data_IF_015912228060
#
_entry.id   IF_015912228060
#
_cell.length_a   1.000
_cell.length_b   1.000
_cell.length_c   1.000
_cell.angle_alpha   90.00
_cell.angle_beta   90.00
_cell.angle_gamma   90.00
#
_symmetry.space_group_name_H-M   'P 1'
#
loop_
_entity.id
_entity.type
_entity.pdbx_description
1 polymer ?
#
# COMPACT_ATOMS: atom_id res chain seq x y z
N UNK A 1 6.64 -35.90 39.19
CA UNK A 1 7.16 -36.82 38.00
C UNK A 1 7.78 -35.69 36.78
N UNK A 2 8.69 -36.37 36.39
CA UNK A 2 9.40 -35.48 35.02
C UNK A 2 8.95 -36.45 33.77
N UNK A 3 8.91 -35.75 32.67
CA UNK A 3 9.73 -36.06 31.68
C UNK A 3 8.67 -37.81 30.55
N UNK A 4 8.79 -37.07 29.56
CA UNK A 4 8.51 -37.39 28.15
C UNK A 4 8.80 -37.14 26.86
N UNK A 5 9.91 -35.96 26.02
CA UNK A 5 10.47 -36.79 24.89
C UNK A 5 8.97 -37.38 23.70
N UNK A 6 10.40 -36.83 23.05
CA UNK A 6 10.97 -36.17 21.79
C UNK A 6 10.77 -36.36 20.54
N UNK A 7 10.89 -35.59 19.60
CA UNK A 7 11.31 -35.02 18.17
C UNK A 7 10.69 -35.10 17.26
N UNK A 8 11.13 -33.67 15.81
CA UNK A 8 11.11 -34.60 15.09
C UNK A 8 12.21 -32.62 14.83
N UNK A 9 12.89 -33.30 14.19
CA UNK A 9 14.06 -32.20 13.85
C UNK A 9 14.36 -32.26 12.14
N UNK A 10 14.50 -30.96 11.73
CA UNK A 10 15.37 -30.86 10.64
C UNK A 10 14.17 -30.99 9.69
N UNK A 11 14.31 -30.09 8.25
CA UNK A 11 14.39 -29.73 6.80
C UNK A 11 14.84 -28.22 7.26
N UNK A 12 16.34 -27.86 7.22
CA UNK A 12 17.10 -27.23 6.39
C UNK A 12 16.58 -25.78 5.53
N UNK A 13 16.80 -24.80 5.58
CA UNK A 13 17.52 -23.92 4.94
C UNK A 13 17.66 -24.08 3.50
N UNK A 14 17.08 -22.90 2.96
CA UNK A 14 17.85 -22.20 1.94
C UNK A 14 16.16 -21.97 0.95
N UNK A 15 16.15 -20.26 0.78
CA UNK A 15 15.62 -19.77 -0.16
C UNK A 15 15.70 -18.13 0.17
N UNK A 16 17.33 -17.82 0.27
CA UNK A 16 17.43 -16.36 -0.35
C UNK A 16 17.21 -16.72 -2.13
N UNK A 17 16.34 -16.06 -2.42
CA UNK A 17 16.30 -15.55 -3.78
C UNK A 17 14.69 -15.19 -4.17
N UNK A 18 14.44 -14.34 -4.79
CA UNK A 18 13.25 -13.80 -5.67
C UNK A 18 11.81 -13.55 -4.81
N UNK A 19 11.50 -12.20 -4.58
CA UNK A 19 10.65 -11.28 -5.14
C UNK A 19 9.67 -11.39 -5.39
N UNK A 20 8.85 -11.14 -3.97
CA UNK A 20 7.77 -11.20 -3.69
C UNK A 20 7.89 -9.54 -2.61
N UNK A 21 7.89 -8.56 -3.00
CA UNK A 21 7.76 -7.16 -2.38
C UNK A 21 6.05 -7.19 -2.36
N UNK A 22 5.53 -7.30 -0.70
CA UNK A 22 3.91 -6.75 -1.03
C UNK A 22 3.65 -5.60 -0.28
N UNK A 23 3.68 -5.22 -2.09
CA UNK A 23 3.20 -3.95 -1.79
C UNK A 23 1.81 -4.16 -1.93
N UNK A 24 1.00 -3.71 -0.79
CA UNK A 24 -0.46 -4.48 -0.52
C UNK A 24 -1.17 -3.53 -1.71
N UNK A 25 -1.28 -4.44 -2.73
CA UNK A 25 -2.65 -4.18 -3.57
C UNK A 25 -3.72 -5.20 -3.26
N UNK A 26 -4.35 -5.22 -1.94
CA UNK A 26 -5.56 -5.46 -1.13
C UNK A 26 -6.83 -5.41 -2.49
N UNK A 27 -7.30 -7.06 -2.71
CA UNK A 27 -8.68 -7.14 -3.04
C UNK A 27 -9.35 -6.37 -2.20
N UNK A 28 -11.16 -6.34 -2.65
CA UNK A 28 -12.09 -5.88 -1.93
C UNK A 28 -13.00 -6.80 -1.67
N UNK A 29 -13.67 -7.16 -0.47
CA UNK A 29 -15.13 -8.05 -0.74
C UNK A 29 -16.01 -6.87 -0.50
N UNK A 30 -17.20 -6.79 -1.09
CA UNK A 30 -18.38 -6.71 -0.44
C UNK A 30 -18.84 -7.51 -0.45
N UNK A 31 -19.71 -7.78 1.10
CA UNK A 31 -19.90 -8.63 1.97
C UNK A 31 -19.91 -10.07 1.32
N UNK A 32 -20.77 -10.54 0.83
CA UNK A 32 -20.91 -12.19 0.21
C UNK A 32 -20.22 -12.87 -0.82
N UNK A 33 -19.79 -11.31 -1.75
CA UNK A 33 -19.80 -11.47 -3.24
C UNK A 33 -18.02 -10.46 -3.35
N UNK A 34 -16.69 -11.52 -4.26
CA UNK A 34 -15.62 -11.40 -4.44
C UNK A 34 -15.48 -9.81 -5.57
N UNK A 35 -14.70 -9.35 -5.20
CA UNK A 35 -14.17 -8.05 -5.68
C UNK A 35 -12.47 -8.22 -6.34
N UNK A 36 -11.67 -9.12 -7.37
CA UNK A 36 -10.60 -8.74 -7.52
C UNK A 36 -9.46 -7.41 -7.35
N UNK A 37 -8.66 -7.67 -7.22
CA UNK A 37 -8.12 -6.07 -7.63
C UNK A 37 -6.85 -6.48 -8.29
N UNK A 38 -6.28 -5.78 -9.53
CA UNK A 38 -5.15 -6.11 -10.27
C UNK A 38 -4.07 -5.58 -9.68
N UNK A 39 -2.83 -6.25 -9.77
CA UNK A 39 -1.93 -5.62 -9.76
C UNK A 39 -1.49 -5.24 -11.59
N UNK A 40 -0.84 -3.76 -11.71
CA UNK A 40 -0.70 -3.51 -12.90
C UNK A 40 0.98 -4.27 -13.42
N UNK A 41 1.02 -5.30 -13.93
CA UNK A 41 2.18 -5.69 -14.93
C UNK A 41 1.24 -6.87 -15.68
N UNK A 42 1.83 -7.86 -16.62
CA UNK A 42 1.80 -8.62 -17.44
C UNK A 42 1.30 -9.85 -17.37
N UNK A 43 1.59 -10.51 -15.77
CA UNK A 43 1.99 -11.57 -15.44
C UNK A 43 0.39 -12.13 -14.44
N UNK A 44 -0.59 -11.86 -15.03
CA UNK A 44 -1.76 -12.14 -14.58
C UNK A 44 -2.08 -13.70 -14.96
N UNK A 45 -1.51 -14.66 -14.75
CA UNK A 45 -1.68 -15.93 -15.49
C UNK A 45 -2.73 -16.42 -14.53
N UNK A 46 -3.71 -17.41 -15.23
CA UNK A 46 -5.01 -17.98 -14.49
C UNK A 46 -4.88 -18.60 -12.80
N UNK A 47 -3.51 -18.65 -12.50
CA UNK A 47 -3.22 -19.74 -11.00
C UNK A 47 -2.73 -18.69 -9.82
N UNK A 48 -2.67 -16.99 -9.71
CA UNK A 48 -2.84 -16.65 -8.84
C UNK A 48 -4.01 -16.87 -8.04
N UNK A 49 -3.65 -17.11 -7.07
CA UNK A 49 -4.97 -17.54 -5.79
C UNK A 49 -5.47 -15.64 -5.72
N UNK A 50 -6.89 -15.60 -6.13
CA UNK A 50 -7.18 -14.51 -5.77
C UNK A 50 -7.13 -14.20 -4.47
N UNK A 51 -6.56 -13.75 -3.38
CA UNK A 51 -6.46 -13.30 -1.63
C UNK A 51 -8.27 -12.33 -1.66
N UNK A 52 -8.99 -12.31 -0.67
CA UNK A 52 -9.91 -12.42 -0.47
C UNK A 52 -9.75 -10.59 0.50
N UNK A 53 -9.54 -9.29 0.33
CA UNK A 53 -9.59 -8.50 1.43
C UNK A 53 -10.39 -7.47 1.51
N UNK A 54 -10.89 -7.22 2.68
CA UNK A 54 -11.99 -6.41 2.74
C UNK A 54 -11.88 -4.78 1.55
N UNK A 55 -12.60 -4.47 1.77
CA UNK A 55 -12.85 -2.86 1.35
C UNK A 55 -12.33 -2.16 2.55
N UNK A 56 -11.21 -0.91 2.49
CA UNK A 56 -11.01 0.01 3.12
C UNK A 56 -12.15 0.47 3.73
N UNK A 57 -12.55 0.74 5.35
CA UNK A 57 -13.66 1.38 5.92
C UNK A 57 -13.27 3.17 5.48
N UNK A 58 -12.09 3.69 5.71
CA UNK A 58 -11.66 4.36 5.69
C UNK A 58 -10.73 4.78 4.27
N UNK A 59 -10.50 5.78 3.60
CA UNK A 59 -9.65 6.54 2.72
C UNK A 59 -9.06 7.73 2.52
N UNK A 60 -7.91 7.87 2.56
CA UNK A 60 -7.73 9.51 1.99
C UNK A 60 -8.49 10.37 0.93
N UNK A 61 -8.20 11.58 0.83
CA UNK A 61 -9.32 12.26 0.16
C UNK A 61 -7.66 12.50 -1.39
N UNK A 62 -8.06 12.02 -2.37
CA UNK A 62 -7.59 11.83 -3.77
C UNK A 62 -6.90 10.40 -4.03
N UNK A 63 -7.19 9.41 -2.66
CA UNK A 63 -7.19 8.34 -2.90
C UNK A 63 -7.85 7.95 -4.50
N UNK A 64 -7.30 6.73 -4.75
CA UNK A 64 -7.81 5.64 -5.79
C UNK A 64 -8.34 4.31 -5.33
N UNK A 65 -9.30 3.86 -5.91
CA UNK A 65 -9.77 2.64 -5.66
C UNK A 65 -10.07 1.51 -7.10
N UNK A 66 -9.14 0.98 -7.36
CA UNK A 66 -9.86 -0.07 -8.79
C UNK A 66 -10.43 -1.37 -8.25
N UNK A 67 -11.56 -1.53 -8.76
CA UNK A 67 -13.13 -2.51 -8.73
C UNK A 67 -12.85 -3.52 -10.18
N UNK A 68 -12.69 -4.68 -9.68
CA UNK A 68 -12.45 -4.95 -11.42
C UNK A 68 -13.94 -5.88 -11.74
N UNK A 69 -14.78 -6.07 -10.46
CA UNK A 69 -16.29 -6.36 -11.18
C UNK A 69 -17.18 -5.06 -11.11
N UNK A 70 -17.91 -5.00 -12.71
CA UNK A 70 -18.56 -3.77 -12.68
C UNK A 70 -20.29 -4.17 -12.59
N UNK A 71 -21.11 -3.15 -11.88
CA UNK A 71 -21.25 -2.36 -11.67
C UNK A 71 -20.77 -1.46 -10.01
N UNK A 72 -20.02 -0.68 -10.39
CA UNK A 72 -19.79 -0.14 -8.72
C UNK A 72 -20.10 1.07 -9.40
N UNK A 73 -20.93 1.98 -8.34
CA UNK A 73 -21.32 3.08 -8.31
C UNK A 73 -21.22 3.89 -7.25
N UNK A 74 -20.10 4.96 -7.23
CA UNK A 74 -20.19 5.87 -5.75
C UNK A 74 -21.41 6.66 -5.36
N UNK A 75 -22.45 6.46 -4.88
CA UNK A 75 -23.30 7.52 -4.31
C UNK A 75 -22.90 9.19 -3.86
N UNK A 76 -22.59 10.03 -4.25
CA UNK A 76 -22.34 11.10 -3.63
C UNK A 76 -21.80 11.90 -4.92
N UNK A 77 -22.61 13.06 -5.59
CA UNK A 77 -22.18 13.36 -6.33
C UNK A 77 -21.14 14.90 -6.12
N UNK A 78 -20.31 14.43 -7.05
CA UNK A 78 -18.66 15.54 -6.68
C UNK A 78 -17.87 15.13 -5.25
N UNK A 79 -18.43 13.81 -4.39
CA UNK A 79 -17.72 13.21 -3.84
C UNK A 79 -16.84 12.43 -3.81
N UNK A 80 -16.77 11.34 -4.84
CA UNK A 80 -16.18 10.51 -5.92
C UNK A 80 -16.67 10.68 -7.19
N UNK A 81 -15.80 9.73 -8.19
CA UNK A 81 -16.36 9.38 -9.71
C UNK A 81 -15.72 8.21 -9.77
N UNK A 82 -16.43 7.59 -10.78
CA UNK A 82 -15.74 6.51 -11.46
C UNK A 82 -15.61 6.63 -12.43
N UNK A 83 -14.51 5.83 -13.30
CA UNK A 83 -13.72 6.19 -14.81
C UNK A 83 -13.31 4.57 -14.71
N UNK A 84 -14.12 3.74 -15.49
CA UNK A 84 -13.62 2.59 -16.23
C UNK A 84 -13.47 1.38 -14.80
N UNK A 85 -13.88 1.78 -13.29
CA UNK A 85 -13.55 0.64 -12.38
C UNK A 85 -12.52 1.02 -11.52
N UNK A 86 -11.77 2.49 -11.73
CA UNK A 86 -11.40 3.20 -11.42
C UNK A 86 -12.19 4.48 -10.07
N UNK A 87 -12.33 4.46 -8.76
CA UNK A 87 -13.09 5.53 -7.86
C UNK A 87 -12.03 6.20 -7.38
N UNK A 88 -11.91 7.46 -8.08
CA UNK A 88 -11.49 8.83 -6.91
C UNK A 88 -12.09 9.35 -6.35
N UNK A 89 -11.92 9.59 -4.78
CA UNK A 89 -12.04 10.38 -3.95
C UNK A 89 -12.19 11.51 -3.51
N UNK A 90 -12.89 12.42 -4.10
CA UNK A 90 -12.73 13.82 -4.05
C UNK A 90 -12.75 15.12 -3.51
N UNK A 91 -13.75 14.38 -2.16
CA UNK A 91 -14.07 15.17 -1.30
C UNK A 91 -13.95 14.57 0.08
N UNK A 92 -13.68 15.22 1.53
CA UNK A 92 -14.07 14.15 2.59
C UNK A 92 -15.81 14.07 2.93
N UNK A 93 -15.73 12.98 3.74
CA UNK A 93 -17.33 12.64 3.84
C UNK A 93 -17.61 11.13 3.62
N UNK A 94 -18.95 10.65 3.44
CA UNK A 94 -18.85 9.29 3.23
C UNK A 94 -19.54 9.06 1.86
N UNK A 95 -18.98 8.21 1.53
CA UNK A 95 -19.43 7.51 -0.13
C UNK A 95 -19.78 6.33 0.47
N UNK A 96 -21.11 6.19 -0.75
CA UNK A 96 -21.67 4.47 -0.67
C UNK A 96 -21.30 4.21 -1.69
N UNK A 97 -20.64 2.79 -1.39
CA UNK A 97 -20.28 2.13 -2.84
C UNK A 97 -21.20 0.95 -2.96
N UNK A 98 -21.88 0.98 -4.30
CA UNK A 98 -22.66 -0.31 -4.63
C UNK A 98 -22.27 -1.17 -5.34
N UNK A 99 -22.23 -2.46 -5.28
CA UNK A 99 -21.73 -3.42 -6.09
C UNK A 99 -23.67 -3.87 -6.91
N UNK A 100 -23.31 -3.48 -8.45
CA UNK A 100 -24.82 -4.03 -8.90
C UNK A 100 -24.63 -5.69 -9.72
N UNK A 101 -25.92 -6.33 -9.51
CA UNK A 101 -26.04 -7.38 -10.27
C UNK A 101 -26.43 -7.07 -12.11
N UNK A 102 -26.15 -6.84 -12.74
CA UNK A 102 -26.74 -7.13 -14.29
C UNK A 102 -27.64 -5.47 -14.35
N UNK A 103 -26.63 -4.45 -13.89
CA UNK A 103 -26.90 -3.12 -14.01
C UNK A 103 -28.27 -2.69 -13.32
N UNK A 104 -29.22 -3.54 -12.63
CA UNK A 104 -30.63 -3.50 -11.99
C UNK A 104 -30.77 -3.50 -10.76
N UNK A 105 -29.63 -4.57 -9.92
CA UNK A 105 -30.21 -4.57 -8.62
C UNK A 105 -28.89 -4.72 -7.80
N UNK A 106 -29.25 -4.01 -6.79
CA UNK A 106 -27.61 -3.91 -5.52
C UNK A 106 -27.89 -5.04 -5.03
N UNK A 107 -26.49 -5.70 -5.31
CA UNK A 107 -26.25 -6.96 -4.47
C UNK A 107 -25.53 -6.68 -3.51
N UNK A 108 -24.70 -5.63 -2.93
CA UNK A 108 -24.22 -5.06 -1.45
C UNK A 108 -23.94 -3.60 -1.94
N UNK A 109 -23.49 -3.35 -0.59
CA UNK A 109 -23.80 -1.94 -0.37
C UNK A 109 -22.33 -1.70 1.18
N UNK A 110 -21.12 -1.06 0.05
CA UNK A 110 -20.33 -0.51 1.69
C UNK A 110 -20.31 1.17 1.44
N UNK A 111 -20.17 1.45 3.19
CA UNK A 111 -20.31 2.83 3.23
C UNK A 111 -18.29 2.75 3.32
N UNK A 112 -17.52 4.23 2.57
CA UNK A 112 -16.35 4.25 2.88
C UNK A 112 -16.31 5.74 3.39
N UNK A 113 -15.83 5.73 4.59
CA UNK A 113 -15.20 7.00 5.30
C UNK A 113 -14.14 7.87 4.47
N UNK A 114 -14.50 8.82 3.68
CA UNK A 114 -13.07 9.78 2.73
C UNK A 114 -12.72 10.84 3.76
N UNK A 115 -11.56 10.91 4.15
CA UNK A 115 -10.93 11.56 4.95
C UNK A 115 -10.01 12.66 4.58
N UNK A 116 -9.39 14.00 5.03
CA UNK A 116 -8.65 14.67 4.34
C UNK A 116 -7.27 13.74 5.16
N UNK A 117 -5.68 14.21 4.16
CA UNK A 117 -4.51 13.80 4.56
C UNK A 117 -4.18 14.53 5.63
N UNK A 118 -3.90 14.23 6.75
CA UNK A 118 -3.46 14.94 8.03
C UNK A 118 -2.16 14.59 8.93
N UNK A 119 -2.15 12.98 8.21
CA UNK A 119 -0.99 12.65 9.36
C UNK A 119 -0.71 11.19 8.57
N UNK A 120 0.40 11.35 7.95
CA UNK A 120 1.60 9.95 7.06
C UNK A 120 2.46 9.61 8.32
N UNK A 121 3.31 8.38 7.86
CA UNK A 121 4.13 7.75 8.52
C UNK A 121 4.84 7.34 7.42
N UNK A 122 6.01 6.62 7.59
CA UNK A 122 7.53 6.46 6.94
C UNK A 122 8.11 4.99 8.02
N UNK A 123 7.48 3.87 7.26
CA UNK A 123 8.29 2.39 8.25
C UNK A 123 8.88 1.87 6.88
N UNK A 124 10.02 1.26 7.80
CA UNK A 124 11.10 0.54 7.18
C UNK A 124 12.32 0.77 8.16
N UNK A 125 13.49 -0.34 7.74
CA UNK A 125 14.18 -0.25 8.77
C UNK A 125 15.05 1.38 8.54
N UNK A 126 15.62 1.94 9.78
CA UNK A 126 16.33 2.52 10.37
C UNK A 126 17.82 2.92 10.30
N UNK A 127 18.46 1.52 9.86
CA UNK A 127 19.93 1.39 9.66
C UNK A 127 19.76 0.43 8.06
N UNK A 128 20.51 0.76 7.38
CA UNK A 128 20.85 -0.07 6.14
C UNK A 128 22.75 0.14 5.99
N UNK A 129 23.25 -1.12 5.08
CA UNK A 129 24.51 -0.86 4.72
C UNK A 129 24.62 -0.27 3.27
N UNK A 130 25.94 0.78 3.06
CA UNK A 130 26.08 1.24 1.59
C UNK A 130 26.57 0.13 0.99
N UNK A 131 25.30 -0.06 -0.20
CA UNK A 131 25.07 -0.68 -1.67
C UNK A 131 23.70 -2.03 -1.69
N UNK A 132 23.66 -1.96 -0.50
CA UNK A 132 22.78 -2.98 -0.20
C UNK A 132 20.67 -2.15 -0.15
N UNK A 133 19.96 -2.32 -1.04
CA UNK A 133 18.81 -1.84 -1.39
C UNK A 133 17.81 -2.24 0.06
N UNK A 134 16.73 -1.37 0.43
CA UNK A 134 16.06 -1.25 1.53
C UNK A 134 14.63 -0.92 1.19
N UNK A 135 13.39 -1.37 2.02
CA UNK A 135 12.20 -1.04 1.26
C UNK A 135 12.14 -0.11 2.19
N UNK A 136 11.24 0.98 2.01
CA UNK A 136 10.27 2.10 2.85
C UNK A 136 9.10 1.21 2.25
N UNK A 137 8.07 1.78 3.20
CA UNK A 137 6.62 1.89 2.76
C UNK A 137 6.00 3.43 3.75
N UNK A 138 5.22 4.26 3.08
CA UNK A 138 4.67 4.97 3.41
C UNK A 138 3.14 4.66 3.32
N UNK A 139 2.68 5.58 4.56
CA UNK A 139 1.09 5.31 5.23
C UNK A 139 0.87 6.52 5.21
N UNK A 140 -1.08 6.79 5.22
CA UNK A 140 -1.99 8.11 5.90
C UNK A 140 -2.57 7.23 6.91
N UNK A 141 -2.08 7.97 7.99
CA UNK A 141 -2.72 7.61 9.37
C UNK A 141 -4.17 8.13 9.50
N UNK A 142 -5.47 7.31 9.92
CA UNK A 142 -6.17 8.29 10.51
C UNK A 142 -6.00 8.92 11.94
N UNK A 143 -7.25 9.34 12.92
CA UNK A 143 -6.87 10.14 13.76
C UNK A 143 -6.32 9.18 15.12
N UNK A 144 -6.88 8.20 14.79
CA UNK A 144 -6.64 6.85 15.79
C UNK A 144 -5.06 6.08 15.35
N UNK A 145 -4.12 6.60 14.63
CA UNK A 145 -3.23 6.49 14.03
C UNK A 145 -2.79 5.19 13.27
N UNK A 146 -3.83 4.67 13.05
CA UNK A 146 -4.37 2.89 12.04
C UNK A 146 -3.91 3.70 10.53
N UNK A 147 -3.73 2.81 9.67
CA UNK A 147 -3.32 2.95 8.24
C UNK A 147 -4.69 3.09 7.66
N UNK A 148 -4.78 4.53 6.59
CA UNK A 148 -6.03 4.16 5.78
C UNK A 148 -5.71 3.24 4.14
N UNK A 149 -6.62 3.14 4.04
CA UNK A 149 -6.69 2.40 2.32
C UNK A 149 -6.95 3.28 1.22
N UNK A 150 -6.17 2.67 0.43
CA UNK A 150 -6.58 3.12 -0.84
C UNK A 150 -5.15 3.79 -1.70
N UNK A 151 -4.90 3.80 -2.82
CA UNK A 151 -3.58 3.93 -3.70
C UNK A 151 -3.64 5.83 -3.81
N UNK A 152 -2.54 6.34 -3.82
CA UNK A 152 -2.05 7.33 -3.56
C UNK A 152 -0.81 7.84 -4.68
N UNK A 153 -0.53 8.72 -4.67
CA UNK A 153 0.86 9.68 -5.47
C UNK A 153 1.65 9.92 -4.63
N UNK A 154 2.54 8.94 -4.22
CA UNK A 154 3.42 9.22 -3.30
C UNK A 154 4.24 10.11 -3.94
N UNK A 155 5.45 11.20 -3.50
CA UNK A 155 6.79 11.50 -3.83
C UNK A 155 7.68 11.37 -2.43
N UNK A 156 8.73 10.50 -3.03
CA UNK A 156 10.05 10.32 -2.15
C UNK A 156 10.86 10.86 -2.20
N UNK A 157 11.65 10.98 -1.36
CA UNK A 157 12.72 11.87 -1.20
C UNK A 157 14.13 11.82 -0.13
N UNK A 158 15.29 12.24 -0.32
CA UNK A 158 16.14 12.10 0.15
C UNK A 158 16.57 13.24 1.41
N UNK A 159 17.06 13.67 2.11
CA UNK A 159 17.33 14.84 2.78
C UNK A 159 18.63 15.03 2.35
N UNK A 160 19.63 13.84 2.67
CA UNK A 160 20.84 14.18 2.36
C UNK A 160 21.04 13.30 1.14
N UNK A 161 21.26 13.65 -0.17
CA UNK A 161 21.39 13.21 -1.60
C UNK A 161 22.93 12.38 -1.77
N UNK A 162 23.83 12.67 -0.89
CA UNK A 162 25.15 12.36 -0.58
C UNK A 162 24.95 11.14 0.21
N UNK A 163 24.29 11.12 1.23
CA UNK A 163 24.19 9.52 1.76
C UNK A 163 23.71 8.54 1.79
N UNK A 164 22.37 8.50 0.94
CA UNK A 164 21.34 7.61 0.22
C UNK A 164 20.75 8.23 -0.92
N UNK A 165 20.13 7.21 -1.40
CA UNK A 165 18.74 7.49 -2.49
C UNK A 165 18.27 6.69 -3.01
N UNK A 166 17.32 7.11 -3.72
CA UNK A 166 15.61 5.97 -4.25
C UNK A 166 16.06 5.37 -5.24
N UNK A 167 16.44 3.79 -5.24
CA UNK A 167 17.58 3.39 -6.32
C UNK A 167 16.49 2.91 -7.18
N UNK A 168 15.02 2.59 -6.67
CA UNK A 168 13.56 2.20 -7.57
C UNK A 168 12.58 3.06 -7.18
N UNK A 169 12.33 4.65 -6.84
CA UNK A 169 11.28 4.85 -6.56
C UNK A 169 9.91 4.20 -7.66
N UNK A 170 8.65 4.36 -7.25
CA UNK A 170 7.88 4.21 -8.15
C UNK A 170 7.67 5.30 -9.09
N UNK A 171 7.91 5.56 -10.46
CA UNK A 171 7.79 6.13 -11.37
C UNK A 171 6.74 7.38 -11.08
N UNK A 172 7.61 8.97 -10.88
CA UNK A 172 6.46 10.07 -10.44
C UNK A 172 5.16 9.65 -11.19
N UNK A 173 4.13 9.87 -10.18
CA UNK A 173 2.53 9.54 -11.01
C UNK A 173 1.89 8.36 -10.65
N UNK A 174 2.90 6.98 -10.54
CA UNK A 174 2.29 5.81 -10.18
C UNK A 174 1.56 5.45 -8.65
N UNK A 175 0.63 5.05 -8.20
CA UNK A 175 -0.09 4.70 -7.15
C UNK A 175 0.92 3.64 -6.46
N UNK A 176 2.20 4.08 -5.43
CA UNK A 176 2.83 2.97 -5.10
C UNK A 176 3.26 4.05 -3.41
N UNK A 177 3.22 3.12 -2.05
CA UNK A 177 2.98 3.50 -1.08
C UNK A 177 4.73 2.83 -0.49
N UNK A 178 4.79 2.28 -1.66
CA UNK A 178 6.56 1.82 -1.16
C UNK A 178 7.57 2.47 -2.07
N UNK A 179 8.40 2.71 -1.69
CA UNK A 179 10.02 2.85 -2.10
C UNK A 179 11.33 2.40 -2.17
N UNK A 180 12.07 2.07 -2.77
CA UNK A 180 13.66 0.83 -2.67
C UNK A 180 14.70 2.48 -2.16
N UNK A 181 15.21 2.27 -1.11
CA UNK A 181 16.49 3.16 -0.56
C UNK A 181 17.65 2.48 -0.74
N UNK A 182 18.83 3.08 -0.68
CA UNK A 182 19.91 2.25 -1.35
C UNK A 182 20.81 3.47 -0.41
N UNK A 183 22.22 2.86 0.56
CA UNK A 183 23.14 3.85 0.92
C UNK A 183 24.34 3.86 -0.49
N UNK A 184 24.71 4.86 -0.34
CA UNK A 184 25.77 5.88 -0.97
C UNK A 184 26.87 5.61 0.01
N UNK A 185 27.11 6.27 0.80
CA UNK A 185 28.26 6.54 2.10
C UNK A 185 27.53 6.53 3.59
N UNK A 186 28.56 5.72 4.54
CA UNK A 186 27.92 5.94 6.17
C UNK A 186 28.11 7.26 6.49
N UNK A 187 26.81 7.39 7.13
CA UNK A 187 26.46 8.50 7.68
C UNK A 187 24.84 8.54 8.09
N UNK A 188 24.41 9.51 8.53
CA UNK A 188 22.98 9.98 8.83
C UNK A 188 22.22 10.89 8.24
N UNK A 189 20.83 10.17 7.54
CA UNK A 189 20.08 11.07 6.37
C UNK A 189 18.65 10.90 7.16
N UNK A 190 17.71 11.35 6.25
CA UNK A 190 16.16 11.45 6.65
C UNK A 190 15.78 11.06 4.97
N UNK A 191 14.89 9.66 5.29
CA UNK A 191 13.84 9.66 4.36
C UNK A 191 12.62 10.00 4.55
N UNK A 192 12.17 10.99 3.25
CA UNK A 192 10.85 11.76 2.93
C UNK A 192 10.29 11.14 2.16
N UNK A 193 8.56 11.13 2.92
CA UNK A 193 7.69 10.73 1.83
C UNK A 193 6.30 11.98 2.30
N UNK A 194 5.69 12.46 1.26
CA UNK A 194 5.00 13.58 1.10
C UNK A 194 3.68 13.04 -0.07
N UNK A 195 2.58 13.34 0.59
CA UNK A 195 1.83 13.36 -0.64
C UNK A 195 0.50 14.32 0.22
N UNK A 196 -0.45 15.05 -0.53
CA UNK A 196 -1.26 15.84 -0.17
C UNK A 196 -0.61 17.01 0.26
N UNK A 197 0.47 17.50 0.50
CA UNK A 197 1.10 18.62 1.09
C UNK A 197 1.51 18.38 2.64
N UNK A 198 1.54 17.15 3.08
CA UNK A 198 1.56 16.36 4.09
C UNK A 198 3.60 15.73 3.65
N UNK A 199 3.93 15.98 5.15
CA UNK A 199 5.39 15.09 4.99
C UNK A 199 5.61 14.94 6.15
N UNK A 200 6.27 12.80 5.73
CA UNK A 200 6.66 12.24 7.14
C UNK A 200 8.17 11.87 6.72
N UNK A 201 8.84 12.05 7.89
CA UNK A 201 10.23 11.80 7.94
C UNK A 201 10.76 10.45 8.59
N UNK A 202 11.65 9.14 8.11
CA UNK A 202 12.35 8.56 9.11
C UNK A 202 13.71 8.90 8.86
N UNK A 203 14.61 8.48 10.10
CA UNK A 203 15.74 8.83 10.48
C UNK A 203 16.33 7.92 9.73
N UNK A 204 17.51 7.48 8.83
CA UNK A 204 18.24 6.70 8.24
C UNK A 204 19.54 6.97 8.20
N UNK A 205 20.29 6.02 9.32
CA UNK A 205 21.65 5.98 9.39
C UNK A 205 22.39 4.27 7.99
N UNK A 206 23.39 5.12 7.22
CA UNK A 206 23.94 4.10 6.76
C UNK A 206 25.36 3.70 7.18
N UNK A 207 25.26 2.53 7.02
CA UNK A 207 26.56 1.54 7.82
C UNK A 207 27.65 1.40 6.73
N UNK A 208 28.99 1.17 7.18
CA UNK A 208 30.23 1.10 6.00
C UNK A 208 30.08 -0.31 5.63
N UNK A 209 29.98 -1.21 4.19
CA UNK A 209 30.02 -2.87 4.25
C UNK A 209 31.30 -2.94 4.84
N UNK A 210 30.94 -4.59 5.46
CA UNK A 210 32.12 -5.10 6.00
C UNK A 210 33.11 -5.56 4.85
#
# INVERSE_FOLDING_TARGET
MKHCFSKFLACALSFASMGCNPSWKSSGEFGQRQFSVYCEWSDCNSNHPVTRTPLPLEVPVTAHLWLVDPPSVPAGQGMASDQSGSITFNKPGYVALLAMEDSRHVSDLVHVHVRPIETVAVVGPNTITVGQPASMIAHVLNPLGQPMGGALVWKWDIADPTIASIAAGPPHGLFNDAAKVVGLKPGSTKVLASVGGVTAELSLVVEASP
#
